data_IF_432306776476
#
_entry.id   IF_432306776476
#
_cell.length_a   1.000
_cell.length_b   1.000
_cell.length_c   1.000
_cell.angle_alpha   90.00
_cell.angle_beta   90.00
_cell.angle_gamma   90.00
#
_symmetry.space_group_name_H-M   'P 1'
#
loop_
_entity.id
_entity.type
_entity.pdbx_description
1 polymer ?
#
# COMPACT_ATOMS: atom_id res chain seq x y z
N UNK A 1 85.03 -53.90 40.35
CA UNK A 1 85.03 -54.69 41.48
C UNK A 1 86.42 -55.29 41.80
N UNK A 2 86.79 -55.04 42.62
CA UNK A 2 88.36 -55.28 42.68
C UNK A 2 88.74 -57.06 43.08
N UNK A 3 87.76 -57.90 43.46
CA UNK A 3 87.89 -59.31 43.69
C UNK A 3 86.48 -60.34 43.27
N UNK A 4 86.57 -61.29 42.87
CA UNK A 4 85.64 -62.16 42.72
C UNK A 4 85.56 -62.65 43.47
N UNK A 5 84.54 -63.82 43.86
CA UNK A 5 83.80 -64.97 45.02
C UNK A 5 84.74 -66.26 45.06
N UNK A 6 85.52 -66.03 43.98
CA UNK A 6 86.68 -67.43 43.11
C UNK A 6 88.33 -66.98 43.76
N UNK A 7 88.16 -65.57 43.63
CA UNK A 7 89.62 -65.09 44.02
C UNK A 7 89.63 -64.75 46.15
N UNK A 8 88.74 -64.78 46.96
CA UNK A 8 88.22 -64.90 47.89
C UNK A 8 89.18 -66.24 48.51
N UNK A 9 89.12 -67.05 48.25
CA UNK A 9 88.99 -68.20 48.68
C UNK A 9 90.50 -69.10 47.77
N UNK A 10 90.87 -68.49 46.62
CA UNK A 10 92.21 -68.79 45.94
C UNK A 10 93.32 -67.70 46.77
N UNK A 11 93.03 -66.97 47.52
CA UNK A 11 93.65 -66.05 48.36
C UNK A 11 94.65 -66.87 49.23
N UNK A 12 96.01 -66.73 49.12
CA UNK A 12 97.14 -67.45 49.90
C UNK A 12 98.10 -66.35 51.01
N UNK A 13 97.47 -66.67 52.12
CA UNK A 13 98.53 -65.89 53.41
C UNK A 13 99.37 -65.95 53.74
N UNK A 14 100.43 -65.02 53.98
CA UNK A 14 102.19 -65.58 54.29
C UNK A 14 101.88 -65.87 55.91
N UNK A 15 102.52 -67.19 56.20
CA UNK A 15 102.63 -67.72 57.54
C UNK A 15 103.49 -66.59 58.53
N UNK A 16 102.84 -66.08 59.69
CA UNK A 16 103.79 -64.73 60.82
C UNK A 16 104.73 -66.45 61.56
N UNK A 17 105.76 -65.79 62.00
CA UNK A 17 106.09 -66.93 63.17
C UNK A 17 105.84 -66.88 64.39
N UNK A 18 104.67 -65.81 64.41
CA UNK A 18 104.65 -65.97 65.89
C UNK A 18 102.84 -64.99 66.12
N UNK A 19 101.99 -66.27 66.76
CA UNK A 19 100.75 -65.68 67.10
C UNK A 19 99.29 -65.40 65.92
N UNK A 20 99.15 -66.35 65.34
CA UNK A 20 98.02 -66.23 64.05
C UNK A 20 96.64 -66.44 63.97
N UNK A 21 95.94 -66.13 63.39
CA UNK A 21 94.55 -66.72 63.29
C UNK A 21 94.76 -68.19 63.00
N UNK A 22 93.91 -69.20 63.30
CA UNK A 22 93.87 -70.34 62.74
C UNK A 22 93.20 -70.55 61.44
N UNK A 23 93.94 -71.35 61.12
CA UNK A 23 93.78 -71.39 59.77
C UNK A 23 92.23 -72.18 59.11
N UNK A 24 92.30 -73.25 59.66
CA UNK A 24 90.74 -73.94 59.61
C UNK A 24 89.74 -72.73 59.35
N UNK A 25 89.91 -71.89 60.89
CA UNK A 25 88.98 -70.78 60.96
C UNK A 25 88.85 -69.96 59.59
N UNK A 26 89.58 -69.34 59.49
CA UNK A 26 90.15 -68.52 58.34
C UNK A 26 89.17 -69.66 57.18
N UNK A 27 89.88 -70.61 56.49
CA UNK A 27 89.17 -71.08 55.62
C UNK A 27 87.87 -71.15 55.20
N UNK A 28 87.16 -71.71 56.34
CA UNK A 28 85.93 -71.85 56.54
C UNK A 28 85.14 -70.38 56.22
N UNK A 29 85.76 -69.47 57.59
CA UNK A 29 85.23 -67.87 57.09
C UNK A 29 84.99 -67.36 55.80
N UNK A 30 86.22 -67.87 54.90
CA UNK A 30 86.61 -67.30 53.65
C UNK A 30 85.37 -67.82 52.67
N UNK A 31 85.16 -69.36 52.77
CA UNK A 31 83.78 -69.93 52.18
C UNK A 31 82.43 -69.58 52.55
N UNK A 32 82.22 -68.81 53.35
CA UNK A 32 80.82 -68.12 53.72
C UNK A 32 80.81 -66.88 53.30
N UNK A 33 81.96 -66.09 53.22
CA UNK A 33 82.30 -64.84 52.62
C UNK A 33 81.82 -65.04 51.25
N UNK A 34 82.62 -66.23 51.11
CA UNK A 34 82.68 -66.28 48.91
C UNK A 34 81.07 -66.75 48.85
N UNK A 35 80.53 -67.54 49.48
CA UNK A 35 79.15 -67.84 49.50
C UNK A 35 78.30 -66.30 49.61
N UNK A 36 78.26 -65.74 50.49
CA UNK A 36 77.60 -64.74 50.98
C UNK A 36 77.87 -63.43 49.38
N UNK A 37 79.02 -63.06 49.21
CA UNK A 37 79.57 -62.71 48.19
C UNK A 37 79.20 -62.63 46.91
N UNK A 38 78.82 -64.03 46.74
CA UNK A 38 78.19 -64.90 45.43
C UNK A 38 76.81 -64.40 45.37
N UNK A 39 76.07 -64.77 46.86
CA UNK A 39 74.56 -64.54 46.65
C UNK A 39 74.07 -63.24 46.85
N UNK A 40 75.31 -62.12 46.88
CA UNK A 40 75.24 -60.86 46.78
C UNK A 40 75.28 -60.58 45.52
N UNK A 41 75.92 -60.85 44.46
CA UNK A 41 76.14 -60.52 43.12
C UNK A 41 75.35 -61.11 42.50
N UNK A 42 74.59 -62.45 42.64
CA UNK A 42 73.38 -62.67 42.03
C UNK A 42 72.34 -61.97 42.42
N UNK A 43 72.04 -61.61 43.88
CA UNK A 43 71.04 -60.75 44.30
C UNK A 43 70.97 -59.16 43.59
N UNK A 44 71.97 -58.51 43.15
CA UNK A 44 72.45 -57.41 42.24
C UNK A 44 71.93 -57.17 40.76
N UNK A 45 72.39 -58.42 40.46
CA UNK A 45 71.52 -58.93 38.93
C UNK A 45 70.86 -59.32 38.46
N UNK A 46 69.86 -59.87 39.33
CA UNK A 46 68.13 -60.47 39.75
C UNK A 46 68.06 -58.69 39.20
N UNK A 47 68.18 -57.87 40.04
CA UNK A 47 67.81 -57.26 40.76
C UNK A 47 67.63 -55.69 39.14
N UNK A 48 69.12 -55.61 38.80
CA UNK A 48 69.38 -55.14 37.60
C UNK A 48 68.94 -55.28 36.45
N UNK A 49 68.37 -56.74 35.97
CA UNK A 49 67.35 -57.25 35.35
C UNK A 49 66.12 -57.22 35.27
N UNK A 50 65.73 -57.24 36.71
CA UNK A 50 64.20 -56.40 37.29
C UNK A 50 64.16 -55.33 36.72
N UNK A 51 64.83 -54.06 36.96
CA UNK A 51 64.79 -52.81 36.58
C UNK A 51 65.13 -52.59 35.33
N UNK A 52 65.70 -53.82 34.12
CA UNK A 52 66.06 -53.34 32.96
C UNK A 52 64.49 -53.47 32.45
N UNK A 53 64.18 -55.14 32.46
CA UNK A 53 62.77 -55.51 32.04
C UNK A 53 61.69 -54.14 32.52
N UNK A 54 61.89 -53.61 33.86
CA UNK A 54 60.57 -52.95 34.23
C UNK A 54 60.97 -51.55 33.01
N UNK A 55 62.16 -50.77 33.12
CA UNK A 55 62.43 -49.81 32.02
C UNK A 55 61.99 -50.04 30.64
N UNK A 56 62.11 -51.42 30.22
CA UNK A 56 61.80 -51.82 28.76
C UNK A 56 60.19 -51.80 28.32
N UNK A 57 59.37 -51.75 29.64
CA UNK A 57 57.86 -52.15 29.86
C UNK A 57 57.27 -50.62 30.15
N UNK A 58 58.10 -49.47 30.69
CA UNK A 58 57.48 -48.31 31.10
C UNK A 58 58.34 -47.64 29.19
N UNK A 59 59.09 -47.82 28.78
CA UNK A 59 59.81 -47.50 27.14
C UNK A 59 58.44 -48.11 26.09
N UNK A 60 58.03 -49.12 26.36
CA UNK A 60 56.93 -49.87 25.93
C UNK A 60 55.54 -48.64 26.09
N UNK A 61 54.95 -48.82 26.73
CA UNK A 61 54.05 -47.64 27.51
C UNK A 61 54.27 -46.33 26.82
N UNK A 62 55.24 -46.17 27.25
CA UNK A 62 55.83 -44.39 26.48
C UNK A 62 55.36 -44.35 25.06
N UNK A 63 56.12 -45.48 24.30
CA UNK A 63 55.52 -45.43 22.48
C UNK A 63 54.00 -45.45 22.45
N UNK A 64 53.49 -46.66 22.82
CA UNK A 64 52.10 -46.51 23.08
C UNK A 64 51.09 -45.32 23.30
N UNK A 65 50.99 -44.48 23.89
CA UNK A 65 50.89 -43.80 24.67
C UNK A 65 50.99 -42.58 23.69
N UNK A 66 52.83 -42.51 23.09
CA UNK A 66 52.88 -41.14 21.96
C UNK A 66 51.90 -41.22 20.72
N UNK A 67 51.52 -42.96 20.10
CA UNK A 67 51.13 -43.07 19.56
C UNK A 67 49.43 -42.39 19.05
N UNK A 68 49.17 -42.93 20.64
CA UNK A 68 47.54 -42.71 21.01
C UNK A 68 47.21 -41.14 20.62
N UNK A 69 48.31 -40.72 21.57
CA UNK A 69 48.35 -38.86 21.14
C UNK A 69 48.63 -38.06 20.27
N UNK A 70 49.30 -39.05 18.93
CA UNK A 70 49.75 -38.72 17.51
C UNK A 70 48.09 -38.82 17.14
N UNK A 71 48.03 -39.95 17.24
CA UNK A 71 46.57 -40.48 16.47
C UNK A 71 45.26 -39.87 16.66
N UNK A 72 45.14 -38.99 18.20
CA UNK A 72 44.21 -38.24 18.46
C UNK A 72 44.26 -36.57 17.73
N UNK A 73 45.87 -36.03 17.91
CA UNK A 73 46.00 -34.94 17.16
C UNK A 73 45.68 -35.16 15.87
N UNK A 74 45.81 -35.67 15.13
CA UNK A 74 45.52 -36.01 13.98
C UNK A 74 43.93 -36.52 13.19
N UNK A 75 43.42 -36.82 14.26
CA UNK A 75 41.76 -37.05 14.26
C UNK A 75 40.98 -35.50 14.82
N UNK A 76 41.89 -34.79 15.39
CA UNK A 76 41.30 -33.60 15.93
C UNK A 76 41.09 -32.11 14.56
N UNK A 77 42.93 -32.66 13.60
CA UNK A 77 42.94 -31.52 13.26
C UNK A 77 41.74 -31.77 11.65
N UNK A 78 42.07 -33.39 11.49
CA UNK A 78 40.82 -33.63 10.70
C UNK A 78 39.34 -32.92 11.08
N UNK A 79 39.03 -33.03 11.22
CA UNK A 79 37.71 -32.93 12.44
C UNK A 79 37.52 -31.12 12.27
N UNK A 80 38.86 -30.61 12.70
CA UNK A 80 38.70 -29.38 12.21
C UNK A 80 38.50 -29.00 10.89
N UNK A 81 39.37 -29.73 9.56
CA UNK A 81 39.22 -28.85 8.60
C UNK A 81 38.03 -29.22 7.77
N UNK A 82 37.51 -30.84 8.45
CA UNK A 82 35.80 -30.91 7.60
C UNK A 82 35.21 -29.78 8.04
N UNK A 83 35.04 -29.32 9.82
CA UNK A 83 34.32 -28.69 10.19
C UNK A 83 34.08 -27.26 9.18
N UNK A 84 35.31 -26.63 9.00
CA UNK A 84 35.77 -25.28 7.94
C UNK A 84 35.16 -25.50 6.66
N UNK A 85 35.20 -26.67 6.44
CA UNK A 85 34.84 -27.38 4.99
C UNK A 85 33.20 -27.13 4.70
N UNK A 86 32.78 -27.79 5.51
CA UNK A 86 30.94 -27.88 5.72
C UNK A 86 30.66 -26.33 6.38
N UNK A 87 31.49 -25.40 7.23
CA UNK A 87 30.69 -24.26 7.24
C UNK A 87 31.47 -22.98 6.49
N UNK A 88 32.40 -23.58 5.17
CA UNK A 88 32.14 -22.33 4.16
C UNK A 88 31.29 -23.10 3.14
N UNK A 89 30.87 -24.63 3.06
CA UNK A 89 30.16 -25.11 1.79
C UNK A 89 28.45 -24.46 2.75
N UNK A 90 28.36 -24.02 3.97
CA UNK A 90 27.07 -23.41 4.09
C UNK A 90 26.89 -22.00 3.87
N UNK A 91 27.43 -21.57 4.13
CA UNK A 91 28.08 -20.01 3.93
C UNK A 91 27.52 -19.67 2.58
N UNK A 92 28.21 -20.33 1.58
CA UNK A 92 28.35 -20.79 0.17
C UNK A 92 26.89 -20.66 -0.61
N UNK A 93 26.01 -21.83 0.06
CA UNK A 93 24.51 -21.84 0.03
C UNK A 93 23.79 -20.86 0.22
N UNK A 94 24.19 -20.44 1.68
CA UNK A 94 22.93 -19.11 2.14
C UNK A 94 23.66 -18.36 1.37
N UNK A 95 24.49 -17.80 0.89
CA UNK A 95 24.37 -16.81 0.22
C UNK A 95 24.20 -16.57 -1.51
N UNK A 96 24.29 -18.16 -2.32
CA UNK A 96 23.79 -18.50 -3.14
C UNK A 96 21.98 -18.17 -2.85
N UNK A 97 21.47 -18.54 -1.97
CA UNK A 97 20.20 -18.54 -1.63
C UNK A 97 19.86 -17.31 -1.47
N UNK A 98 20.29 -16.32 -0.43
CA UNK A 98 20.35 -14.89 -0.45
C UNK A 98 20.20 -14.04 -1.47
N UNK A 99 21.16 -14.08 -2.83
CA UNK A 99 21.40 -13.72 -3.61
C UNK A 99 20.24 -13.92 -4.91
N UNK A 100 19.12 -15.28 -4.95
CA UNK A 100 18.76 -16.04 -5.67
C UNK A 100 16.84 -15.54 -5.07
N UNK A 101 16.36 -15.18 -3.76
CA UNK A 101 15.58 -14.30 -2.99
C UNK A 101 15.47 -12.65 -3.26
N UNK A 102 17.28 -12.18 -3.29
CA UNK A 102 16.93 -11.01 -3.78
C UNK A 102 16.64 -10.42 -4.97
N UNK A 103 16.91 -11.60 -6.11
CA UNK A 103 16.79 -11.46 -7.58
C UNK A 103 14.87 -11.02 -7.76
N UNK A 104 14.45 -12.26 -7.10
CA UNK A 104 13.31 -12.57 -7.54
C UNK A 104 12.81 -11.52 -6.87
N UNK A 105 12.92 -10.78 -5.85
CA UNK A 105 12.34 -9.57 -4.89
C UNK A 105 12.41 -8.73 -6.04
N UNK A 106 13.60 -7.88 -6.56
CA UNK A 106 13.23 -7.40 -7.65
C UNK A 106 13.11 -7.13 -8.61
N UNK A 107 12.70 -8.29 -9.29
CA UNK A 107 11.51 -8.76 -10.38
C UNK A 107 10.36 -8.67 -10.24
N UNK A 108 9.80 -9.24 -8.99
CA UNK A 108 8.87 -9.05 -8.13
C UNK A 108 8.07 -7.59 -7.95
N UNK A 109 9.17 -6.66 -7.61
CA UNK A 109 8.96 -5.29 -7.39
C UNK A 109 9.10 -4.29 -8.42
N UNK A 110 9.79 -4.96 -9.56
CA UNK A 110 9.63 -4.29 -11.16
C UNK A 110 8.16 -4.54 -11.99
N UNK A 111 7.71 -6.25 -11.77
CA UNK A 111 6.16 -6.71 -12.13
C UNK A 111 5.11 -5.34 -12.04
N UNK A 112 5.22 -5.73 -10.32
CA UNK A 112 4.23 -4.71 -9.65
C UNK A 112 4.15 -2.98 -9.88
N UNK A 113 5.62 -2.48 -9.58
CA UNK A 113 5.71 -1.30 -10.42
C UNK A 113 5.11 -1.51 -12.03
N UNK A 114 5.92 -1.68 -12.85
CA UNK A 114 5.09 -1.71 -13.96
C UNK A 114 3.41 -2.08 -14.09
N UNK A 115 2.87 -2.96 -13.42
CA UNK A 115 1.43 -3.41 -13.59
C UNK A 115 0.51 -2.11 -12.99
N UNK A 116 1.46 -0.85 -11.87
CA UNK A 116 0.49 -0.24 -11.31
C UNK A 116 0.57 1.21 -11.93
N UNK A 117 1.73 1.34 -12.67
CA UNK A 117 1.99 2.40 -14.06
C UNK A 117 1.03 2.00 -15.29
N UNK A 118 1.24 0.99 -15.62
CA UNK A 118 0.21 0.45 -16.42
C UNK A 118 -1.65 1.00 -16.15
N UNK A 119 -1.46 0.52 -15.06
CA UNK A 119 -3.69 0.60 -14.20
C UNK A 119 -3.14 2.37 -13.82
N UNK A 120 -2.35 3.27 -13.95
CA UNK A 120 -2.51 4.76 -14.25
C UNK A 120 -2.56 5.34 -14.76
N UNK A 121 -2.30 4.87 -15.91
CA UNK A 121 -2.24 5.49 -17.50
C UNK A 121 -3.84 4.92 -17.88
N UNK A 122 -4.02 3.91 -17.46
CA UNK A 122 -5.01 3.23 -18.42
C UNK A 122 -6.47 4.59 -17.25
N UNK A 123 -6.67 4.35 -16.00
CA UNK A 123 -7.16 5.43 -15.19
C UNK A 123 -7.23 7.02 -16.01
N UNK A 124 -5.83 7.19 -15.93
CA UNK A 124 -5.60 8.90 -17.05
C UNK A 124 -6.88 8.86 -17.64
N UNK A 125 -6.13 7.88 -18.55
CA UNK A 125 -7.09 7.58 -20.04
C UNK A 125 -8.24 8.32 -19.97
N UNK A 126 -9.06 6.92 -18.87
CA UNK A 126 -10.79 7.25 -18.52
C UNK A 126 -11.04 8.62 -18.25
N UNK A 127 -10.31 8.58 -17.09
CA UNK A 127 -10.49 10.48 -16.33
C UNK A 127 -10.69 10.83 -17.69
N UNK A 128 -10.01 11.13 -18.24
CA UNK A 128 -9.50 12.01 -19.78
C UNK A 128 -10.65 12.30 -20.42
N UNK A 129 -11.40 10.78 -21.58
CA UNK A 129 -12.63 10.10 -22.00
C UNK A 129 -13.99 10.77 -21.08
N UNK A 130 -13.47 10.26 -19.86
CA UNK A 130 -14.63 11.17 -18.75
C UNK A 130 -15.42 12.59 -19.13
N UNK A 131 -13.96 13.17 -19.23
CA UNK A 131 -13.95 14.78 -18.97
C UNK A 131 -14.54 15.06 -20.15
N UNK A 132 -13.81 14.56 -21.38
CA UNK A 132 -14.53 15.05 -23.05
C UNK A 132 -16.12 14.83 -23.11
N UNK A 133 -16.41 13.51 -22.65
CA UNK A 133 -17.84 13.31 -21.99
C UNK A 133 -18.54 14.16 -21.93
N UNK A 134 -18.35 14.63 -20.70
CA UNK A 134 -18.78 15.61 -19.70
C UNK A 134 -18.94 17.29 -20.58
N UNK A 135 -17.71 17.52 -21.12
CA UNK A 135 -17.92 18.50 -21.65
C UNK A 135 -18.81 18.60 -23.44
N UNK A 136 -18.53 17.91 -23.94
CA UNK A 136 -19.98 17.60 -25.37
C UNK A 136 -21.21 17.49 -24.29
N UNK A 137 -21.15 16.65 -23.57
CA UNK A 137 -22.72 16.74 -22.69
C UNK A 137 -22.93 18.16 -22.10
N UNK A 138 -22.02 18.66 -22.16
CA UNK A 138 -22.72 20.31 -21.18
C UNK A 138 -22.68 21.47 -22.76
N UNK A 139 -21.91 21.12 -23.61
CA UNK A 139 -21.77 21.79 -24.98
C UNK A 139 -23.75 21.43 -25.27
N UNK A 140 -24.22 20.48 -25.30
CA UNK A 140 -24.94 20.06 -26.33
C UNK A 140 -26.42 20.78 -25.15
N UNK A 141 -26.24 20.15 -23.53
CA UNK A 141 -27.68 20.96 -22.77
C UNK A 141 -27.39 22.37 -23.32
N UNK A 142 -26.32 23.33 -23.38
CA UNK A 142 -26.06 24.75 -23.43
C UNK A 142 -26.83 24.92 -25.07
N UNK A 143 -26.51 24.19 -25.92
CA UNK A 143 -27.33 24.31 -27.28
C UNK A 143 -28.62 24.16 -27.81
N UNK A 144 -29.37 23.03 -26.92
CA UNK A 144 -30.76 22.70 -26.45
C UNK A 144 -31.39 24.28 -25.39
N UNK A 145 -30.57 24.57 -24.57
CA UNK A 145 -31.05 25.50 -23.95
C UNK A 145 -30.73 26.88 -24.85
N UNK A 146 -29.85 27.69 -25.49
CA UNK A 146 -30.28 28.28 -26.37
C UNK A 146 -31.28 28.31 -27.57
N UNK A 147 -31.42 27.23 -27.98
CA UNK A 147 -32.03 26.85 -29.05
C UNK A 147 -33.73 26.85 -28.58
N UNK A 148 -34.01 26.47 -27.03
CA UNK A 148 -35.52 26.47 -26.25
C UNK A 148 -35.22 27.96 -26.18
N UNK A 149 -34.74 29.10 -25.80
CA UNK A 149 -34.96 30.63 -25.29
C UNK A 149 -35.37 31.25 -26.74
N UNK A 150 -34.38 30.68 -27.82
CA UNK A 150 -34.28 31.48 -29.38
C UNK A 150 -36.01 31.42 -30.28
N UNK A 151 -36.63 30.27 -29.73
CA UNK A 151 -38.03 29.57 -29.72
C UNK A 151 -38.92 30.29 -28.92
N UNK A 152 -38.49 30.56 -27.59
CA UNK A 152 -39.47 31.29 -26.73
C UNK A 152 -39.70 32.37 -27.12
N UNK A 153 -38.51 33.67 -27.64
CA UNK A 153 -38.40 34.50 -27.51
C UNK A 153 -39.20 35.07 -28.83
N UNK A 154 -39.24 34.18 -30.25
CA UNK A 154 -40.11 33.99 -31.54
C UNK A 154 -41.44 33.68 -31.03
N UNK A 155 -41.68 33.15 -30.08
CA UNK A 155 -43.01 33.13 -29.84
C UNK A 155 -43.69 33.87 -28.92
N UNK A 156 -42.80 34.43 -28.19
CA UNK A 156 -43.14 35.80 -27.43
C UNK A 156 -43.57 37.36 -28.45
N UNK A 157 -42.34 37.05 -29.41
CA UNK A 157 -42.53 38.16 -30.07
C UNK A 157 -43.92 38.43 -31.39
N UNK A 158 -44.50 36.83 -31.65
CA UNK A 158 -45.08 36.26 -32.56
C UNK A 158 -46.83 36.96 -31.64
N UNK A 159 -46.62 36.45 -30.53
CA UNK A 159 -47.87 36.60 -29.92
C UNK A 159 -47.91 38.14 -29.40
N UNK A 160 -46.88 39.22 -28.98
CA UNK A 160 -47.05 40.36 -28.78
C UNK A 160 -47.50 41.08 -29.97
N UNK A 161 -46.68 40.76 -31.22
CA UNK A 161 -47.47 41.23 -32.69
C UNK A 161 -49.14 40.80 -32.96
N UNK A 162 -49.03 39.72 -32.83
CA UNK A 162 -51.08 39.01 -32.65
C UNK A 162 -51.68 40.06 -31.46
N UNK A 163 -51.15 40.49 -30.72
CA UNK A 163 -51.60 41.33 -29.57
C UNK A 163 -52.38 42.94 -30.53
N UNK A 164 -51.09 43.45 -30.88
CA UNK A 164 -50.84 44.67 -31.21
C UNK A 164 -51.68 44.85 -32.52
N UNK A 165 -51.71 43.81 -33.35
CA UNK A 165 -53.19 43.58 -34.23
C UNK A 165 -54.58 43.90 -33.75
N UNK A 166 -54.77 42.69 -32.75
CA UNK A 166 -56.07 42.72 -32.61
C UNK A 166 -56.50 43.93 -31.96
N UNK A 167 -55.70 44.68 -31.10
CA UNK A 167 -55.95 46.16 -29.91
C UNK A 167 -56.33 47.08 -31.44
N UNK A 168 -55.55 46.97 -32.82
CA UNK A 168 -55.36 48.49 -33.56
C UNK A 168 -56.86 47.22 -34.74
N UNK A 169 -57.40 46.47 -34.74
CA UNK A 169 -58.37 46.17 -34.92
C UNK A 169 -59.75 46.47 -34.74
N UNK A 170 -59.66 46.13 -32.79
CA UNK A 170 -60.48 46.70 -32.08
C UNK A 170 -60.64 48.45 -32.42
N UNK A 171 -59.43 48.78 -31.80
CA UNK A 171 -59.67 50.54 -32.66
C UNK A 171 -60.33 50.93 -33.78
N UNK A 172 -59.94 50.08 -34.56
CA UNK A 172 -60.75 50.47 -36.18
C UNK A 172 -61.95 50.03 -36.18
N UNK A 173 -62.52 48.84 -35.47
CA UNK A 173 -64.00 48.47 -35.20
C UNK A 173 -64.53 49.93 -34.11
N UNK A 174 -64.30 50.25 -33.35
CA UNK A 174 -64.74 51.73 -32.50
C UNK A 174 -64.55 52.20 -33.32
N UNK A 175 -64.13 53.26 -34.00
CA UNK A 175 -63.85 54.17 -34.70
C UNK A 175 -64.87 54.16 -36.17
N UNK A 176 -64.82 53.10 -36.76
CA UNK A 176 -66.18 52.48 -37.45
C UNK A 176 -67.60 52.76 -36.66
N UNK A 177 -67.33 52.53 -35.88
CA UNK A 177 -68.75 52.33 -34.67
C UNK A 177 -69.24 53.60 -34.10
N UNK A 178 -68.35 54.40 -33.82
CA UNK A 178 -68.20 56.06 -33.90
C UNK A 178 -69.01 56.78 -34.83
N UNK A 179 -68.47 56.52 -36.02
CA UNK A 179 -68.82 57.25 -37.29
C UNK A 179 -70.20 56.75 -37.75
N UNK A 180 -70.99 55.65 -37.87
CA UNK A 180 -72.14 55.13 -37.88
C UNK A 180 -72.61 55.81 -36.92
N UNK A 181 -72.59 55.48 -35.88
CA UNK A 181 -73.75 56.39 -34.55
C UNK A 181 -73.44 58.16 -34.40
N UNK A 182 -72.52 58.42 -35.24
CA UNK A 182 -72.21 59.92 -36.02
C UNK A 182 -73.77 59.94 -37.35
N UNK A 183 -73.98 58.99 -38.24
CA UNK A 183 -74.17 59.10 -39.43
C UNK A 183 -75.63 58.91 -38.91
N UNK A 184 -75.70 58.19 -38.54
CA UNK A 184 -77.39 57.61 -37.56
C UNK A 184 -77.87 58.92 -36.74
N UNK A 185 -77.33 59.53 -36.26
CA UNK A 185 -77.07 60.93 -35.34
C UNK A 185 -78.10 61.72 -36.30
N UNK A 186 -76.86 61.90 -37.89
CA UNK A 186 -77.26 63.19 -38.38
C UNK A 186 -78.59 62.73 -39.19
N UNK A 187 -79.01 61.13 -39.27
CA UNK A 187 -80.26 61.10 -40.18
C UNK A 187 -81.57 61.19 -39.43
N UNK A 188 -81.30 60.96 -38.22
CA UNK A 188 -82.63 60.88 -37.02
C UNK A 188 -82.50 62.83 -36.67
N UNK A 189 -81.77 63.65 -37.01
CA UNK A 189 -81.35 64.95 -37.14
C UNK A 189 -82.20 65.60 -38.32
N UNK A 190 -81.95 64.51 -39.57
CA UNK A 190 -82.60 65.07 -40.73
C UNK A 190 -84.26 64.86 -40.86
N UNK A 191 -84.51 63.80 -40.12
CA UNK A 191 -85.68 62.79 -40.14
C UNK A 191 -86.65 63.83 -38.92
N UNK A 192 -86.16 64.33 -37.86
CA UNK A 192 -86.70 65.00 -37.13
C UNK A 192 -87.16 66.67 -37.73
N UNK A 193 -86.37 67.09 -38.48
CA UNK A 193 -85.89 68.11 -39.30
C UNK A 193 -87.10 68.15 -40.41
N UNK A 194 -87.43 67.12 -41.09
CA UNK A 194 -88.55 66.64 -41.88
C UNK A 194 -89.86 66.55 -41.20
N UNK A 195 -89.87 65.78 -40.04
CA UNK A 195 -91.13 66.16 -39.53
C UNK A 195 -91.66 67.65 -38.80
N UNK A 196 -90.59 68.22 -38.63
CA UNK A 196 -90.70 69.86 -38.31
C UNK A 196 -91.42 70.25 -39.41
N UNK A 197 -90.96 70.01 -40.43
CA UNK A 197 -91.07 70.52 -41.89
C UNK A 197 -92.59 70.44 -42.62
N UNK A 198 -92.83 69.06 -41.89
CA UNK A 198 -94.00 68.61 -42.71
C UNK A 198 -95.50 68.93 -41.19
N UNK A 199 -94.99 69.12 -40.21
CA UNK A 199 -95.38 70.12 -39.22
C UNK A 199 -95.76 71.22 -39.43
N UNK A 200 -94.92 71.89 -39.99
CA UNK A 200 -95.00 73.29 -40.36
C UNK A 200 -96.33 73.54 -41.52
N UNK A 201 -96.08 72.12 -42.49
CA UNK A 201 -96.33 72.21 -43.98
C UNK A 201 -97.96 72.01 -43.31
N UNK A 202 -98.39 70.86 -42.50
CA UNK A 202 -99.61 70.82 -41.75
C UNK A 202 -100.18 71.77 -41.11
N UNK A 203 -99.53 72.45 -40.33
CA UNK A 203 -99.82 73.90 -39.63
C UNK A 203 -100.72 74.69 -40.65
N UNK A 204 -99.72 74.86 -41.79
CA UNK A 204 -99.92 75.97 -42.95
C UNK A 204 -101.25 75.22 -43.90
N UNK A 205 -101.49 73.72 -43.75
CA UNK A 205 -102.80 73.44 -44.33
C UNK A 205 -103.75 73.29 -43.27
N UNK A 206 -103.98 73.45 -42.00
CA UNK A 206 -104.76 73.22 -41.14
C UNK A 206 -105.51 74.53 -40.91
N UNK A 207 -104.56 75.52 -40.82
CA UNK A 207 -105.10 77.07 -40.17
C UNK A 207 -105.82 77.07 -39.08
N UNK A 208 -104.78 76.67 -37.82
CA UNK A 208 -105.20 77.06 -36.77
C UNK A 208 -104.11 77.89 -35.57
N UNK A 209 -103.93 79.19 -35.61
CA UNK A 209 -103.40 80.14 -34.25
C UNK A 209 -103.98 79.44 -33.35
N UNK A 210 -103.21 78.71 -32.48
CA UNK A 210 -103.54 78.62 -30.79
C UNK A 210 -102.61 78.94 -30.08
N UNK A 211 -102.18 80.38 -28.81
CA UNK A 211 -101.68 80.48 -28.27
C UNK A 211 -102.01 80.12 -26.68
N UNK A 212 -101.02 79.70 -26.46
CA UNK A 212 -100.91 79.45 -24.70
C UNK A 212 -100.85 78.60 -24.10
N UNK A 213 -99.88 78.37 -23.01
CA UNK A 213 -99.93 77.95 -21.26
C UNK A 213 -99.13 76.92 -20.90
N UNK A 214 -98.73 77.77 -19.82
CA UNK A 214 -98.19 77.16 -18.71
C UNK A 214 -97.89 75.63 -18.23
N UNK A 215 -96.72 75.68 -17.48
CA UNK A 215 -95.98 74.50 -16.86
C UNK A 215 -96.88 73.69 -15.55
N UNK A 216 -95.80 73.03 -14.60
CA UNK A 216 -95.01 73.26 -13.74
C UNK A 216 -94.57 71.68 -13.59
N UNK A 217 -93.22 72.21 -12.76
CA UNK A 217 -92.68 71.19 -11.49
C UNK A 217 -92.00 69.96 -11.88
N UNK A 218 -90.54 69.56 -11.35
CA UNK A 218 -89.80 69.18 -10.11
C UNK A 218 -90.61 67.54 -10.03
N UNK A 219 -88.83 66.42 -9.97
CA UNK A 219 -88.15 66.18 -8.71
C UNK A 219 -86.96 65.69 -9.44
N UNK A 220 -86.10 66.07 -8.59
CA UNK A 220 -84.64 65.60 -8.16
C UNK A 220 -85.15 63.70 -7.61
N UNK A 221 -83.93 62.66 -6.79
CA UNK A 221 -82.89 62.65 -6.79
C UNK A 221 -81.67 60.94 -6.80
N UNK A 222 -80.85 60.93 -7.24
CA UNK A 222 -80.21 59.93 -6.66
C UNK A 222 -80.07 58.35 -6.96
N UNK A 223 -78.79 57.92 -7.10
CA UNK A 223 -77.95 56.92 -6.56
C UNK A 223 -78.23 55.49 -6.79
N UNK A 224 -77.07 54.68 -6.94
CA UNK A 224 -76.70 53.39 -6.02
C UNK A 224 -76.48 52.53 -7.12
N UNK A 225 -75.05 51.61 -7.31
CA UNK A 225 -74.44 51.14 -6.88
C UNK A 225 -74.05 49.54 -7.03
N UNK A 226 -73.52 48.54 -7.45
CA UNK A 226 -73.80 47.50 -6.82
C UNK A 226 -73.54 46.66 -8.02
N UNK A 227 -72.22 45.79 -8.90
CA UNK A 227 -71.69 45.11 -8.02
C UNK A 227 -71.68 43.78 -8.95
N UNK A 228 -70.52 43.17 -9.52
CA UNK A 228 -69.90 42.43 -10.31
C UNK A 228 -69.02 41.33 -9.66
N UNK A 229 -69.58 40.16 -9.25
CA UNK A 229 -68.45 39.28 -8.76
C UNK A 229 -67.77 38.52 -10.26
#
# INVERSE_FOLDING_TARGET
MPLLPEEITSQSFRRQRWGGYDRGQVDAFLQCVQLDYAAAIHRIGAVAEDRSRSAASWDELARELAAIASDGHDAVRKARDDAEAEATAIRQRAEHAAAAMLEHAEQAAAATTHQAEQLRSAAQQYADNASKRLDDARQHAQQIEDHARHRADTLRRDADDRRARLEAAERNLLDRLRETNGAINTLRSQTELADQLQALINDVQTGTITTGSAGPASEEPTATNGGVH
#
